data_IF_204585918010
#
_entry.id   IF_204585918010
#
_cell.length_a   1.000
_cell.length_b   1.000
_cell.length_c   1.000
_cell.angle_alpha   90.00
_cell.angle_beta   90.00
_cell.angle_gamma   90.00
#
_symmetry.space_group_name_H-M   'P 1'
#
loop_
_entity.id
_entity.type
_entity.pdbx_description
1 polymer ?
#
# COMPACT_ATOMS: atom_id res chain seq x y z
N UNK A 1 19.15 5.29 10.46
CA UNK A 1 19.71 3.81 10.30
C UNK A 1 19.43 3.66 8.96
N UNK A 2 19.89 3.78 7.87
CA UNK A 2 19.17 3.71 6.12
C UNK A 2 19.56 2.65 6.08
N UNK A 3 18.49 1.95 5.08
CA UNK A 3 18.98 1.04 3.87
C UNK A 3 20.06 0.04 3.85
N UNK A 4 19.48 -1.42 4.31
CA UNK A 4 20.93 -2.04 3.68
C UNK A 4 20.38 -3.19 3.28
N UNK A 5 20.03 -3.59 1.88
CA UNK A 5 20.13 -5.12 1.38
C UNK A 5 19.31 -5.28 0.19
N UNK A 6 19.78 -4.58 -0.73
CA UNK A 6 19.10 -5.00 -2.28
C UNK A 6 20.09 -6.54 -2.35
N UNK A 7 18.94 -7.58 -2.34
CA UNK A 7 19.32 -8.48 -2.78
C UNK A 7 19.51 -8.60 -4.53
N UNK A 8 21.12 -9.21 -4.80
CA UNK A 8 21.78 -9.07 -6.11
C UNK A 8 20.62 -10.17 -7.21
N UNK A 9 20.33 -9.42 -8.28
CA UNK A 9 19.39 -10.12 -9.40
C UNK A 9 20.47 -10.78 -9.71
N UNK A 10 20.24 -12.04 -9.79
CA UNK A 10 21.18 -12.94 -10.66
C UNK A 10 21.28 -12.34 -12.14
N UNK A 11 22.82 -12.26 -12.68
CA UNK A 11 23.01 -11.66 -13.73
C UNK A 11 21.72 -13.07 -14.59
N UNK A 12 21.32 -12.50 -15.75
CA UNK A 12 21.42 -13.18 -17.03
C UNK A 12 22.33 -14.20 -17.71
N UNK A 13 21.69 -15.44 -18.24
CA UNK A 13 22.81 -16.29 -18.83
C UNK A 13 22.89 -16.51 -19.93
N UNK A 14 24.49 -16.78 -20.02
CA UNK A 14 24.77 -15.86 -21.19
C UNK A 14 24.41 -16.09 -22.83
N UNK A 15 23.17 -17.14 -22.99
CA UNK A 15 22.77 -17.23 -24.59
C UNK A 15 21.54 -17.22 -24.33
N UNK A 16 21.00 -15.59 -24.56
CA UNK A 16 20.03 -15.55 -24.67
C UNK A 16 19.55 -14.84 -26.18
N UNK A 17 18.32 -15.54 -26.87
CA UNK A 17 18.07 -15.52 -27.64
C UNK A 17 17.85 -13.90 -28.45
N UNK A 18 18.28 -13.53 -29.34
CA UNK A 18 17.74 -12.06 -30.35
C UNK A 18 16.21 -12.55 -30.33
N UNK A 19 15.74 -11.43 -29.21
CA UNK A 19 13.95 -11.13 -28.94
C UNK A 19 13.79 -11.35 -27.73
N UNK A 20 14.55 -12.08 -26.99
CA UNK A 20 14.37 -11.97 -25.17
C UNK A 20 14.13 -10.74 -24.36
N UNK A 21 15.51 -10.06 -24.87
CA UNK A 21 15.29 -8.62 -24.48
C UNK A 21 14.01 -8.01 -25.03
N UNK A 22 13.82 -7.93 -26.41
CA UNK A 22 12.40 -7.32 -26.44
C UNK A 22 11.21 -7.59 -26.01
N UNK A 23 11.38 -8.74 -25.72
CA UNK A 23 10.07 -9.96 -24.93
C UNK A 23 9.73 -9.38 -23.51
N UNK A 24 11.24 -8.70 -22.83
CA UNK A 24 11.46 -8.17 -21.06
C UNK A 24 10.81 -6.74 -21.32
N UNK A 25 11.05 -6.67 -22.43
CA UNK A 25 10.36 -4.80 -22.31
C UNK A 25 9.32 -4.54 -22.30
N UNK A 26 8.16 -5.67 -22.16
CA UNK A 26 6.57 -5.58 -22.14
C UNK A 26 6.24 -6.34 -21.03
N UNK A 27 5.82 -5.31 -19.67
CA UNK A 27 5.61 -5.99 -18.48
C UNK A 27 6.16 -6.62 -17.55
N UNK A 28 7.01 -5.96 -16.63
CA UNK A 28 7.72 -6.39 -15.63
C UNK A 28 6.83 -5.11 -14.50
N UNK A 29 6.21 -5.45 -14.06
CA UNK A 29 5.46 -4.61 -12.88
C UNK A 29 5.69 -5.55 -11.34
N UNK A 30 7.12 -4.88 -10.98
CA UNK A 30 8.21 -5.35 -9.99
C UNK A 30 7.17 -4.44 -9.08
N UNK A 31 5.73 -5.59 -8.12
CA UNK A 31 5.96 -5.09 -6.52
C UNK A 31 7.09 -5.62 -5.70
N UNK A 32 7.88 -4.59 -5.44
CA UNK A 32 8.70 -4.97 -4.49
C UNK A 32 7.95 -5.34 -2.61
N UNK A 33 8.08 -6.17 -2.32
CA UNK A 33 7.66 -6.40 -0.72
C UNK A 33 8.41 -6.88 0.25
N UNK A 34 8.25 -6.38 1.46
CA UNK A 34 8.77 -6.71 2.42
C UNK A 34 8.14 -6.74 3.79
N UNK A 35 8.37 -7.85 4.69
CA UNK A 35 7.81 -8.31 5.86
C UNK A 35 8.60 -8.51 6.74
N UNK A 36 8.21 -7.92 8.20
CA UNK A 36 9.26 -7.72 9.37
C UNK A 36 7.97 -8.68 10.65
N UNK A 37 8.12 -9.51 10.90
CA UNK A 37 7.74 -9.99 12.13
C UNK A 37 8.56 -9.09 13.82
N UNK A 38 7.42 -8.20 13.68
CA UNK A 38 8.05 -7.41 15.52
C UNK A 38 7.38 -8.41 16.62
N UNK A 39 7.86 -8.04 17.78
CA UNK A 39 7.46 -8.30 19.63
C UNK A 39 6.25 -8.41 19.39
N UNK A 40 5.22 -8.84 20.40
CA UNK A 40 4.35 -8.85 20.34
C UNK A 40 2.84 -9.34 19.53
N UNK A 41 3.23 -9.73 18.48
CA UNK A 41 2.51 -10.34 17.40
C UNK A 41 2.73 -9.09 16.79
N UNK A 42 3.23 -8.18 16.06
CA UNK A 42 3.18 -6.70 15.55
C UNK A 42 4.14 -7.19 13.84
N UNK A 43 3.14 -6.73 13.06
CA UNK A 43 3.62 -6.93 11.97
C UNK A 43 3.95 -5.51 11.20
N UNK A 44 5.68 -5.52 10.57
CA UNK A 44 5.44 -4.09 9.68
C UNK A 44 5.69 -4.80 8.34
N UNK A 45 4.97 -4.18 7.56
CA UNK A 45 4.81 -4.41 6.19
C UNK A 45 5.44 -3.17 5.25
N UNK A 46 5.87 -3.20 4.09
CA UNK A 46 6.33 -2.24 3.05
C UNK A 46 6.24 -2.55 1.70
N UNK A 47 5.67 -2.34 0.66
CA UNK A 47 5.38 -2.67 -0.82
C UNK A 47 5.77 -1.47 -1.61
N UNK A 48 6.65 -1.77 -2.67
CA UNK A 48 6.68 -0.65 -3.69
C UNK A 48 6.40 -0.83 -4.99
N UNK A 49 5.39 -0.08 -5.65
CA UNK A 49 5.32 -0.16 -7.05
C UNK A 49 5.35 0.72 -7.89
N UNK A 50 6.69 0.59 -9.06
CA UNK A 50 6.86 1.45 -9.75
C UNK A 50 6.01 1.62 -11.25
N UNK A 51 5.28 2.66 -12.09
CA UNK A 51 4.16 2.95 -12.09
C UNK A 51 4.08 3.82 -13.54
N UNK A 52 3.23 4.27 -14.20
CA UNK A 52 3.55 5.62 -15.62
C UNK A 52 2.88 6.43 -14.61
N UNK A 53 1.70 5.91 -13.67
CA UNK A 53 0.77 7.10 -13.29
C UNK A 53 1.63 8.19 -12.87
N UNK A 54 1.01 9.48 -12.93
CA UNK A 54 1.76 10.97 -12.78
C UNK A 54 1.76 10.89 -11.42
N UNK A 55 2.44 11.79 -10.46
CA UNK A 55 2.28 12.11 -8.68
C UNK A 55 0.95 12.60 -8.73
N UNK A 56 0.60 13.74 -9.66
CA UNK A 56 -0.91 14.17 -9.11
C UNK A 56 -1.76 13.52 -9.19
N UNK A 57 -2.01 12.34 -10.24
CA UNK A 57 -3.49 11.16 -10.50
C UNK A 57 -3.49 10.40 -9.22
N UNK A 58 -1.90 9.94 -8.41
CA UNK A 58 -1.83 9.02 -7.47
C UNK A 58 -2.49 9.54 -6.22
N UNK A 59 -1.73 11.04 -5.74
CA UNK A 59 -2.32 11.82 -4.84
C UNK A 59 -3.20 12.21 -4.75
N UNK A 60 -4.13 12.69 -5.92
CA UNK A 60 -5.60 12.88 -5.85
C UNK A 60 -6.35 11.43 -5.91
N UNK A 61 -5.83 10.38 -6.25
CA UNK A 61 -7.10 8.66 -5.67
C UNK A 61 -6.49 8.83 -4.76
N UNK A 62 -5.30 8.48 -3.64
CA UNK A 62 -5.19 8.53 -2.51
C UNK A 62 -5.74 9.66 -1.52
N UNK A 63 -6.24 10.99 -1.72
CA UNK A 63 -6.93 11.84 -0.94
C UNK A 63 -8.02 11.76 -1.20
N UNK A 64 -8.90 11.04 -2.18
CA UNK A 64 -10.36 10.99 -2.41
C UNK A 64 -10.90 9.86 -1.79
N UNK A 65 -11.08 10.72 -0.30
CA UNK A 65 -11.11 9.85 1.17
C UNK A 65 -12.59 9.16 0.84
N UNK A 66 -13.87 9.58 0.47
CA UNK A 66 -15.05 9.07 0.61
C UNK A 66 -15.17 8.20 -1.21
N UNK A 67 -14.16 7.73 -1.50
CA UNK A 67 -14.26 7.09 -2.70
C UNK A 67 -13.24 5.88 -2.52
N UNK A 68 -12.82 5.60 -1.54
CA UNK A 68 -11.51 4.83 -1.53
C UNK A 68 -12.19 3.29 -1.34
N UNK A 69 -12.66 3.15 -0.93
CA UNK A 69 -13.95 1.91 -1.12
C UNK A 69 -14.89 1.57 -2.48
N UNK A 70 -14.35 2.29 -3.24
CA UNK A 70 -14.91 1.98 -4.31
C UNK A 70 -13.52 0.96 -5.50
N UNK A 71 -12.74 1.18 -5.28
CA UNK A 71 -11.50 0.56 -5.83
C UNK A 71 -10.05 0.19 -4.88
N UNK A 72 -10.23 0.31 -3.39
CA UNK A 72 -9.57 -0.51 -2.65
C UNK A 72 -10.07 -1.42 -2.30
N UNK A 73 -9.83 -2.86 -2.73
CA UNK A 73 -10.51 -4.26 -2.20
C UNK A 73 -10.56 -4.83 -1.17
N UNK A 74 -10.32 -4.52 -0.07
CA UNK A 74 -10.33 -4.81 1.28
C UNK A 74 -11.11 -3.75 2.60
N UNK A 75 -11.65 -3.13 1.64
CA UNK A 75 -12.00 -1.48 2.62
C UNK A 75 -13.56 -1.61 2.03
N UNK A 76 -14.29 -1.75 2.78
CA UNK A 76 -15.85 -1.65 2.83
C UNK A 76 -16.35 -0.30 2.75
N UNK A 77 -16.35 0.76 3.57
CA UNK A 77 -16.04 1.84 3.91
C UNK A 77 -15.14 2.78 4.50
N UNK A 78 -15.37 3.93 3.22
CA UNK A 78 -14.20 5.23 3.62
C UNK A 78 -15.34 6.47 3.56
N UNK A 79 -15.29 6.96 4.83
CA UNK A 79 -15.57 8.16 5.25
C UNK A 79 -14.83 9.29 5.85
N UNK A 80 -14.74 10.50 4.92
CA UNK A 80 -14.29 11.62 5.98
C UNK A 80 -14.92 12.14 6.77
N UNK A 81 -14.32 12.37 8.01
CA UNK A 81 -15.38 13.36 9.27
C UNK A 81 -14.56 14.25 9.31
N UNK A 82 -13.73 14.94 9.13
CA UNK A 82 -13.26 16.32 9.08
C UNK A 82 -11.77 16.33 8.45
N UNK A 83 -11.75 17.48 7.95
CA UNK A 83 -10.53 18.08 7.03
C UNK A 83 -10.16 19.25 7.99
N UNK A 84 -9.30 19.47 8.57
CA UNK A 84 -8.31 20.92 8.50
C UNK A 84 -7.06 21.40 8.55
N UNK A 85 -6.82 22.31 6.88
CA UNK A 85 -5.42 22.03 6.46
C UNK A 85 -5.15 20.51 5.88
N UNK A 86 -3.81 20.55 6.06
CA UNK A 86 -3.28 18.95 6.51
C UNK A 86 -3.45 17.70 7.01
N UNK A 87 -4.47 17.75 7.66
CA UNK A 87 -4.41 17.27 8.96
C UNK A 87 -6.31 16.57 8.48
N UNK A 88 -6.55 15.70 8.39
CA UNK A 88 -7.29 14.23 8.43
C UNK A 88 -8.02 13.51 8.97
N UNK A 89 -9.12 13.70 9.69
CA UNK A 89 -9.67 12.31 10.12
C UNK A 89 -10.98 11.49 9.59
N UNK A 90 -10.33 9.97 9.39
CA UNK A 90 -10.98 9.68 8.45
C UNK A 90 -11.75 8.23 9.04
N UNK A 91 -13.10 7.63 8.95
CA UNK A 91 -13.67 6.52 9.52
C UNK A 91 -13.06 5.66 8.17
N UNK A 92 -12.68 4.51 8.75
CA UNK A 92 -12.53 3.02 7.63
C UNK A 92 -12.89 1.96 8.38
N UNK A 93 -14.02 1.30 7.19
CA UNK A 93 -14.11 -0.11 7.55
C UNK A 93 -13.79 -1.22 6.93
N UNK A 94 -12.36 -2.27 7.11
CA UNK A 94 -11.88 -3.42 6.08
C UNK A 94 -12.84 -4.57 6.35
N UNK A 95 -13.10 -5.15 5.37
CA UNK A 95 -14.31 -6.44 5.08
C UNK A 95 -13.18 -7.22 4.43
N UNK A 96 -13.29 -8.42 5.00
CA UNK A 96 -12.36 -9.23 4.12
C UNK A 96 -12.53 -11.06 4.96
N UNK A 97 -13.05 -11.80 3.50
CA UNK A 97 -13.34 -13.31 4.02
C UNK A 97 -12.27 -13.66 4.02
N UNK A 98 -12.09 -14.56 5.36
CA UNK A 98 -11.09 -15.76 5.54
C UNK A 98 -11.17 -16.92 5.66
N UNK A 99 -11.03 -17.93 5.30
CA UNK A 99 -11.27 -19.38 5.71
C UNK A 99 -13.11 -19.97 5.66
N UNK A 100 -13.47 -19.02 4.87
CA UNK A 100 -15.34 -19.43 5.47
C UNK A 100 -15.35 -18.27 6.00
N UNK A 101 -15.16 -17.60 6.60
CA UNK A 101 -15.56 -16.48 7.59
C UNK A 101 -15.44 -15.30 7.38
N UNK A 102 -16.17 -14.32 7.16
CA UNK A 102 -15.67 -12.89 7.25
C UNK A 102 -15.62 -11.89 8.67
N UNK A 103 -14.13 -11.38 8.14
CA UNK A 103 -13.63 -10.62 9.25
C UNK A 103 -13.60 -9.39 8.89
N UNK A 104 -14.53 -8.47 10.09
CA UNK A 104 -14.61 -6.70 9.50
C UNK A 104 -13.72 -6.28 10.87
N UNK A 105 -13.06 -4.93 10.72
CA UNK A 105 -12.40 -4.26 11.35
C UNK A 105 -13.06 -2.86 10.74
N UNK A 106 -12.90 -2.40 12.18
CA UNK A 106 -13.27 -0.93 11.98
C UNK A 106 -11.96 -0.06 12.48
N UNK A 107 -11.69 1.03 11.95
CA UNK A 107 -10.53 2.15 12.07
C UNK A 107 -11.25 3.47 11.89
N UNK A 108 -11.13 4.77 13.09
CA UNK A 108 -10.68 5.62 12.61
C UNK A 108 -9.14 6.18 12.88
N UNK A 109 -8.73 7.11 11.82
CA UNK A 109 -7.48 7.10 11.03
C UNK A 109 -7.18 8.69 11.46
N UNK A 110 -6.24 9.27 12.02
CA UNK A 110 -5.86 10.58 11.67
C UNK A 110 -4.68 10.53 10.57
N UNK A 111 -4.72 11.22 9.63
CA UNK A 111 -3.82 11.07 8.50
C UNK A 111 -3.12 12.88 8.49
N UNK A 112 -1.87 12.39 7.99
CA UNK A 112 -1.23 14.09 7.71
C UNK A 112 -0.68 14.07 6.14
N UNK A 113 -1.18 15.14 5.28
CA UNK A 113 -0.91 15.38 4.21
C UNK A 113 0.08 16.22 3.91
N UNK A 114 1.29 15.68 3.31
CA UNK A 114 2.60 15.98 3.31
C UNK A 114 2.58 16.64 1.55
N UNK A 115 1.99 17.17 0.43
CA UNK A 115 1.56 16.96 -0.89
C UNK A 115 3.47 17.12 -1.17
N UNK A 116 3.82 18.24 -1.00
CA UNK A 116 5.21 18.97 -1.44
C UNK A 116 5.94 17.72 -0.99
N UNK A 117 6.23 16.83 -0.10
CA UNK A 117 7.05 15.50 0.29
C UNK A 117 6.11 14.12 -0.81
N UNK A 118 5.47 14.54 -1.28
CA UNK A 118 4.82 13.13 -1.69
C UNK A 118 4.44 12.11 -0.91
N UNK A 119 3.90 12.31 0.59
CA UNK A 119 3.80 11.86 1.84
C UNK A 119 2.63 12.20 2.79
N UNK A 120 2.00 11.24 2.51
CA UNK A 120 0.47 11.06 3.11
C UNK A 120 0.65 10.30 4.66
N UNK A 121 0.50 10.20 5.66
CA UNK A 121 0.87 9.77 7.29
C UNK A 121 -0.32 9.49 7.75
N UNK A 122 -0.52 7.74 8.29
CA UNK A 122 -2.28 7.83 9.29
C UNK A 122 -1.61 6.85 9.98
N UNK A 123 -2.58 7.44 11.30
CA UNK A 123 -2.07 6.76 12.79
C UNK A 123 -3.54 6.24 13.01
N UNK A 124 -3.56 5.40 14.15
CA UNK A 124 -4.62 4.95 14.60
C UNK A 124 -5.19 5.60 15.60
N UNK A 125 -6.46 6.17 15.92
CA UNK A 125 -7.07 7.32 16.98
C UNK A 125 -7.84 5.82 17.57
N UNK A 126 -8.76 4.99 17.11
CA UNK A 126 -9.58 4.19 17.73
C UNK A 126 -10.05 3.30 16.72
N UNK A 127 -10.68 2.03 17.25
CA UNK A 127 -10.99 0.89 16.11
C UNK A 127 -10.44 0.01 16.81
N UNK A 128 -10.57 -1.62 15.81
CA UNK A 128 -10.13 -3.20 16.48
C UNK A 128 -8.93 -3.38 16.41
N UNK A 129 -8.22 -2.62 15.96
CA UNK A 129 -6.34 -2.66 16.21
C UNK A 129 -5.78 -2.11 17.25
N UNK A 130 -4.60 -2.96 17.87
CA UNK A 130 -3.73 -2.41 18.62
C UNK A 130 -3.19 -1.22 18.38
N UNK A 131 -2.41 -1.18 17.20
CA UNK A 131 -1.91 -0.80 16.36
C UNK A 131 -2.32 -0.63 15.15
N UNK A 132 -2.35 0.39 14.09
CA UNK A 132 -2.91 0.13 12.56
C UNK A 132 -2.53 2.14 12.08
N UNK A 133 -0.91 1.85 11.73
CA UNK A 133 -0.06 3.16 11.35
C UNK A 133 0.86 2.75 10.36
N UNK A 134 1.15 3.62 9.43
CA UNK A 134 1.53 3.80 8.22
C UNK A 134 2.12 4.91 7.48
N UNK A 135 2.41 4.62 6.05
CA UNK A 135 2.45 6.07 4.97
C UNK A 135 2.38 5.41 3.54
N UNK A 136 1.89 6.27 3.38
CA UNK A 136 2.24 6.40 1.52
C UNK A 136 3.34 7.36 1.17
N UNK A 137 4.56 7.02 0.20
CA UNK A 137 5.37 7.83 -0.62
C UNK A 137 4.94 7.51 -1.77
N UNK A 138 4.79 8.87 -2.02
CA UNK A 138 5.15 8.68 -4.11
C UNK A 138 6.17 9.98 -4.62
N UNK A 139 7.15 9.19 -5.32
CA UNK A 139 8.33 9.80 -5.30
C UNK A 139 8.55 10.04 -7.11
N UNK A 140 8.63 10.95 -7.80
CA UNK A 140 8.12 10.80 -9.49
C UNK A 140 10.45 10.29 -9.18
N UNK A 141 10.28 9.63 -10.69
CA UNK A 141 11.23 9.06 -10.91
C UNK A 141 12.50 10.12 -11.80
N UNK A 142 13.65 10.22 -11.20
CA UNK A 142 14.57 11.53 -12.07
C UNK A 142 14.56 11.87 -13.58
N UNK A 143 13.81 10.66 -14.35
CA UNK A 143 13.97 10.77 -15.73
C UNK A 143 12.05 10.98 -15.88
N UNK A 144 11.41 11.17 -15.48
CA UNK A 144 10.09 11.89 -15.22
C UNK A 144 9.01 11.16 -16.02
N UNK A 145 9.77 10.04 -16.77
CA UNK A 145 8.67 8.89 -17.26
C UNK A 145 7.91 7.75 -16.28
N UNK A 146 8.27 7.74 -14.94
CA UNK A 146 7.85 6.46 -14.02
C UNK A 146 7.76 7.20 -12.61
N UNK A 147 6.67 7.03 -11.86
CA UNK A 147 6.63 7.23 -10.72
C UNK A 147 6.63 5.79 -9.56
N UNK A 148 7.21 6.19 -8.40
CA UNK A 148 7.57 5.50 -7.68
C UNK A 148 6.35 5.60 -6.14
N UNK A 149 5.13 4.13 -6.20
CA UNK A 149 4.66 4.46 -4.67
C UNK A 149 4.94 3.09 -4.32
N UNK A 150 4.88 3.98 -2.36
CA UNK A 150 5.49 3.02 -2.02
C UNK A 150 4.20 3.36 -0.48
N UNK A 151 4.00 2.13 -0.26
CA UNK A 151 2.49 1.86 0.94
C UNK A 151 3.21 0.98 2.21
N UNK A 152 3.51 1.51 3.36
CA UNK A 152 4.48 0.96 4.70
C UNK A 152 3.13 0.87 5.64
N UNK A 153 3.04 -0.48 6.02
CA UNK A 153 2.07 -0.03 7.13
C UNK A 153 2.43 -0.99 8.22
N UNK A 154 2.29 -1.06 9.55
CA UNK A 154 2.60 -1.20 10.94
C UNK A 154 1.45 -1.90 11.83
N UNK A 155 1.24 -3.10 11.89
CA UNK A 155 -0.33 -3.69 12.38
C UNK A 155 0.01 -4.12 13.26
N UNK A 156 -1.06 -4.54 14.54
CA UNK A 156 -0.97 -5.06 15.70
C UNK A 156 -2.36 -5.69 15.79
N UNK A 157 -2.53 -6.88 16.16
CA UNK A 157 -4.16 -7.21 16.21
C UNK A 157 -4.39 -7.23 17.79
N UNK A 158 -5.60 -7.22 17.69
CA UNK A 158 -6.63 -7.29 18.79
C UNK A 158 -6.26 -8.80 19.66
N UNK A 159 -6.61 -8.93 20.79
CA UNK A 159 -6.33 -10.06 22.02
C UNK A 159 -7.16 -11.28 20.83
N UNK A 160 -6.58 -11.89 20.61
CA UNK A 160 -7.72 -13.17 20.03
C UNK A 160 -7.50 -13.32 18.35
N UNK A 161 -7.04 -12.01 18.17
CA UNK A 161 -6.57 -12.18 16.49
C UNK A 161 -5.92 -13.48 15.87
N UNK A 162 -6.23 -14.23 15.37
CA UNK A 162 -4.45 -15.15 15.00
C UNK A 162 -4.09 -14.72 13.69
N UNK A 163 -3.23 -13.67 14.32
CA UNK A 163 -2.31 -12.63 12.79
C UNK A 163 -1.15 -13.58 12.29
N UNK A 164 -1.01 -14.69 12.70
CA UNK A 164 -0.43 -15.96 11.78
C UNK A 164 -1.34 -16.24 10.79
N UNK A 165 -2.16 -16.16 10.64
CA UNK A 165 -3.22 -16.32 9.50
C UNK A 165 -3.01 -16.02 8.82
N UNK A 166 -3.08 -14.47 8.85
CA UNK A 166 -3.50 -13.48 7.65
C UNK A 166 -2.09 -13.24 6.98
N UNK A 167 -0.95 -13.37 7.76
CA UNK A 167 0.36 -13.05 6.63
C UNK A 167 0.18 -12.93 5.12
N UNK A 168 -0.06 -14.23 4.64
CA UNK A 168 0.29 -13.88 3.38
C UNK A 168 -1.32 -13.17 2.69
N UNK A 169 -2.14 -13.20 3.67
CA UNK A 169 -3.41 -12.38 3.59
C UNK A 169 -2.85 -10.87 3.33
N UNK A 170 -2.17 -10.35 4.85
CA UNK A 170 -1.61 -8.97 4.26
C UNK A 170 -0.82 -8.46 3.64
N UNK A 171 -0.06 -9.44 3.40
CA UNK A 171 0.94 -9.92 1.88
C UNK A 171 0.43 -9.20 0.26
N UNK A 172 -0.80 -10.26 0.19
CA UNK A 172 -1.69 -9.87 -1.12
C UNK A 172 -2.31 -8.94 -0.80
N UNK A 173 -3.00 -8.16 0.53
CA UNK A 173 -3.50 -7.18 0.13
C UNK A 173 -2.44 -5.61 0.33
N UNK A 174 -1.61 -5.85 0.91
CA UNK A 174 -0.69 -4.33 0.18
C UNK A 174 -0.45 -4.59 -1.20
N UNK A 175 -0.29 -5.35 -1.86
CA UNK A 175 -0.24 -5.47 -3.48
C UNK A 175 -1.18 -4.97 -4.19
N UNK A 176 -2.24 -5.45 -3.49
CA UNK A 176 -3.41 -5.21 -4.30
C UNK A 176 -3.68 -3.92 -4.21
N UNK A 177 -3.90 -3.40 -3.53
CA UNK A 177 -4.05 -1.86 -2.59
C UNK A 177 -3.14 -0.84 -3.44
N UNK A 178 -1.68 -1.47 -3.55
CA UNK A 178 -1.18 -0.51 -4.80
C UNK A 178 -1.79 -0.46 -6.35
N UNK A 179 -2.09 -1.57 -6.57
CA UNK A 179 -2.35 -1.74 -7.85
C UNK A 179 -3.73 -1.09 -8.19
N UNK A 180 -4.55 -1.12 -7.07
CA UNK A 180 -5.90 -0.71 -6.93
C UNK A 180 -5.58 0.97 -6.87
N UNK A 181 -5.10 1.22 -6.31
CA UNK A 181 -4.88 2.74 -6.94
C UNK A 181 -4.27 3.11 -7.95
N UNK A 182 -3.09 2.25 -8.50
CA UNK A 182 -2.47 2.50 -9.85
C UNK A 182 -3.81 2.34 -10.86
N UNK A 183 -4.65 1.29 -11.18
CA UNK A 183 -5.41 1.34 -12.08
C UNK A 183 -6.72 2.47 -12.06
N UNK A 184 -7.00 2.81 -10.65
CA UNK A 184 -7.43 4.36 -10.53
C UNK A 184 -7.00 5.41 -10.94
N UNK A 185 -5.96 5.65 -10.49
CA UNK A 185 -5.30 6.73 -11.37
C UNK A 185 -4.83 6.93 -12.95
N UNK A 186 -4.49 5.72 -13.81
CA UNK A 186 -4.59 5.85 -14.87
C UNK A 186 -5.85 5.56 -15.50
N UNK A 187 -7.15 5.76 -14.86
CA UNK A 187 -8.80 5.82 -15.17
C UNK A 187 -9.12 4.17 -15.28
N UNK A 188 -8.45 3.32 -15.42
CA UNK A 188 -8.47 1.87 -15.78
C UNK A 188 -9.54 1.13 -15.07
N UNK A 189 -10.29 1.68 -14.01
CA UNK A 189 -11.32 0.96 -12.55
C UNK A 189 -12.80 1.22 -13.55
#
# INVERSE_FOLDING_TARGET
MVLSRVKAIKSPPEDVPEGYLAAMGRNERTIEQTMEVLPKGTRRLAAQLRTSATFDALWTILTTYDQLSNFIPNLSSSKLLSRQANRVELRQVGSQVFLGFTFTAEVLLELFEEKDKGLLKFNLIEGDFRRFEGSWLITPSQNKCDTSLVYELTVQGALGMPVGLIENRLRQDLANNLLAVERAALGTA
#
